data_IF_068969589934
#
_entry.id   IF_068969589934
#
_cell.length_a   1.000
_cell.length_b   1.000
_cell.length_c   1.000
_cell.angle_alpha   90.00
_cell.angle_beta   90.00
_cell.angle_gamma   90.00
#
_symmetry.space_group_name_H-M   'P 1'
#
loop_
_entity.id
_entity.type
_entity.pdbx_description
1 polymer ?
#
# COMPACT_ATOMS: atom_id res chain seq x y z
N UNK A 1 29.08 -7.16 31.91
CA UNK A 1 29.85 -6.59 30.27
C UNK A 1 29.35 -7.24 29.27
N UNK A 2 29.38 -8.88 29.10
CA UNK A 2 28.83 -9.30 27.71
C UNK A 2 27.46 -9.50 27.70
N UNK A 3 26.66 -9.15 28.26
CA UNK A 3 25.12 -8.66 28.09
C UNK A 3 24.53 -8.07 27.66
N UNK A 4 24.98 -6.94 28.19
CA UNK A 4 25.08 -5.50 27.47
C UNK A 4 25.89 -5.01 26.13
N UNK A 5 26.67 -6.15 26.25
CA UNK A 5 27.23 -6.11 24.61
C UNK A 5 26.36 -5.99 23.54
N UNK A 6 25.82 -7.47 24.01
CA UNK A 6 24.92 -8.09 22.92
C UNK A 6 23.61 -7.84 22.90
N UNK A 7 23.35 -6.78 23.93
CA UNK A 7 22.33 -5.89 23.82
C UNK A 7 21.98 -5.06 23.08
N UNK A 8 23.33 -4.28 22.91
CA UNK A 8 23.39 -2.62 21.98
C UNK A 8 23.39 -3.79 20.59
N UNK A 9 24.44 -4.41 20.62
CA UNK A 9 24.79 -5.26 19.52
C UNK A 9 23.55 -5.43 18.86
N UNK A 10 22.82 -6.80 19.21
CA UNK A 10 21.44 -6.85 18.46
C UNK A 10 20.61 -5.40 18.14
N UNK A 11 20.59 -4.66 19.46
CA UNK A 11 19.52 -3.50 18.65
C UNK A 11 20.47 -2.87 17.88
N UNK A 12 21.29 -2.30 17.78
CA UNK A 12 21.86 -1.74 16.43
C UNK A 12 21.47 -2.68 15.20
N UNK A 13 21.44 -3.94 14.79
CA UNK A 13 21.46 -4.31 14.13
C UNK A 13 20.24 -4.57 13.47
N UNK A 14 19.14 -4.20 14.52
CA UNK A 14 17.72 -3.78 14.35
C UNK A 14 17.25 -2.10 13.93
N UNK A 15 18.14 -1.31 14.68
CA UNK A 15 17.78 -0.13 14.29
C UNK A 15 18.36 0.11 12.60
N UNK A 16 19.58 -0.46 12.50
CA UNK A 16 19.70 -0.65 11.18
C UNK A 16 18.78 -1.10 10.11
N UNK A 17 18.51 -2.04 10.45
CA UNK A 17 17.10 -3.21 9.47
C UNK A 17 16.08 -1.64 9.54
N UNK A 18 15.85 -0.82 10.18
CA UNK A 18 14.46 0.36 10.34
C UNK A 18 15.36 1.56 9.31
N UNK A 19 16.65 2.03 9.34
CA UNK A 19 16.92 2.78 8.87
C UNK A 19 16.81 2.46 7.24
N UNK A 20 17.38 0.80 6.84
CA UNK A 20 17.17 0.19 5.70
C UNK A 20 16.09 0.41 4.51
N UNK A 21 14.71 0.34 5.80
CA UNK A 21 13.44 0.46 5.33
C UNK A 21 13.47 1.41 4.73
N UNK A 22 14.03 3.08 5.57
CA UNK A 22 13.55 4.15 4.52
C UNK A 22 14.43 5.12 3.22
N UNK A 23 15.13 4.21 2.83
CA UNK A 23 15.89 3.95 1.92
C UNK A 23 15.62 2.83 0.22
N UNK A 24 14.53 3.62 -0.78
CA UNK A 24 13.84 2.79 -1.66
C UNK A 24 15.27 1.95 -2.43
N UNK A 25 16.20 2.43 -2.36
CA UNK A 25 17.26 2.06 -3.52
C UNK A 25 17.77 0.68 -2.75
N UNK A 26 17.30 0.01 -1.66
CA UNK A 26 18.06 -1.32 -0.83
C UNK A 26 16.70 -1.89 -0.49
N UNK A 27 17.49 -3.17 -1.32
CA UNK A 27 16.75 -4.70 -1.05
C UNK A 27 16.32 -4.87 0.50
N UNK A 28 15.41 -4.31 0.91
CA UNK A 28 15.18 -4.50 2.19
C UNK A 28 15.20 -6.09 3.03
N UNK A 29 15.36 -7.06 1.75
CA UNK A 29 15.00 -8.49 2.26
C UNK A 29 16.59 -8.96 2.58
N UNK A 30 17.24 -8.77 1.40
CA UNK A 30 18.39 -8.98 1.53
C UNK A 30 19.50 -8.68 2.76
N UNK A 31 19.12 -7.31 3.28
CA UNK A 31 19.12 -6.42 4.73
C UNK A 31 18.79 -6.81 5.78
N UNK A 32 17.48 -7.39 5.89
CA UNK A 32 16.64 -7.93 7.05
C UNK A 32 17.52 -9.51 7.15
N UNK A 33 17.73 -10.25 5.77
CA UNK A 33 18.65 -11.35 6.23
C UNK A 33 19.75 -11.54 6.83
N UNK A 34 20.56 -10.05 6.28
CA UNK A 34 21.66 -10.31 6.68
C UNK A 34 22.29 -9.53 8.07
N UNK A 35 21.11 -8.61 8.22
CA UNK A 35 21.53 -8.23 9.68
C UNK A 35 20.91 -9.26 10.97
N UNK A 36 19.71 -9.87 10.52
CA UNK A 36 19.47 -11.43 11.09
C UNK A 36 20.59 -12.07 11.26
N UNK A 37 21.27 -13.15 10.34
CA UNK A 37 22.64 -13.86 10.56
C UNK A 37 23.73 -13.15 11.11
N UNK A 38 24.31 -11.11 11.12
CA UNK A 38 24.43 -11.15 11.90
C UNK A 38 24.20 -11.44 13.65
N UNK A 39 23.27 -10.61 13.84
CA UNK A 39 22.43 -10.76 15.13
C UNK A 39 22.36 -12.06 15.75
N UNK A 40 22.17 -12.73 15.05
CA UNK A 40 21.78 -14.12 15.30
C UNK A 40 23.31 -15.09 15.76
N UNK A 41 24.10 -14.84 14.88
CA UNK A 41 25.82 -15.65 14.79
C UNK A 41 26.41 -14.90 16.26
N UNK A 42 25.83 -13.72 16.38
CA UNK A 42 26.96 -12.81 17.58
C UNK A 42 25.79 -13.81 19.43
N UNK A 43 24.84 -13.55 18.69
CA UNK A 43 23.90 -14.09 19.94
C UNK A 43 23.85 -15.51 20.11
N UNK A 44 24.50 -16.44 19.74
CA UNK A 44 24.83 -17.79 19.59
C UNK A 44 25.75 -17.70 19.85
N UNK A 45 26.84 -16.80 20.15
CA UNK A 45 28.32 -16.85 20.97
C UNK A 45 27.89 -16.96 22.37
N UNK A 46 27.00 -16.18 22.64
CA UNK A 46 27.12 -15.66 24.36
C UNK A 46 25.68 -16.35 25.35
N UNK A 47 24.77 -16.98 24.37
CA UNK A 47 23.39 -17.43 24.48
C UNK A 47 23.24 -19.19 23.91
N UNK A 48 22.95 -19.96 24.99
CA UNK A 48 23.12 -21.48 24.40
C UNK A 48 21.54 -21.50 23.44
N UNK A 49 20.47 -21.06 24.15
CA UNK A 49 19.08 -21.05 23.36
C UNK A 49 19.43 -20.51 21.88
N UNK A 50 19.94 -19.54 22.14
CA UNK A 50 19.97 -19.05 20.05
C UNK A 50 21.38 -19.75 19.43
N UNK A 51 21.52 -21.01 20.31
CA UNK A 51 22.07 -22.39 18.93
C UNK A 51 21.56 -22.80 18.65
N UNK A 52 19.97 -22.67 19.20
CA UNK A 52 18.89 -24.29 18.61
C UNK A 52 18.14 -23.60 17.33
N UNK A 53 17.84 -24.49 16.51
CA UNK A 53 17.06 -23.90 15.62
C UNK A 53 15.15 -23.94 15.75
N UNK A 54 15.55 -24.68 16.84
CA UNK A 54 13.69 -23.94 17.75
C UNK A 54 13.36 -23.08 18.13
N UNK A 55 14.17 -22.50 18.96
CA UNK A 55 14.30 -21.30 19.31
C UNK A 55 13.79 -19.87 18.12
N UNK A 56 14.44 -20.40 16.52
CA UNK A 56 14.03 -19.49 15.55
C UNK A 56 13.04 -19.90 15.09
N UNK A 57 12.17 -21.29 15.06
CA UNK A 57 11.19 -21.92 14.53
C UNK A 57 9.80 -21.45 15.51
N UNK A 58 10.43 -21.31 16.92
CA UNK A 58 9.29 -20.66 17.94
C UNK A 58 8.66 -19.21 17.97
N UNK A 59 9.58 -18.84 18.08
CA UNK A 59 9.96 -17.30 17.52
C UNK A 59 8.57 -16.86 16.41
N UNK A 60 8.65 -17.44 15.52
CA UNK A 60 8.33 -17.01 14.42
C UNK A 60 6.42 -16.91 14.73
N UNK A 61 5.67 -15.98 14.34
CA UNK A 61 4.49 -15.86 14.64
C UNK A 61 3.48 -16.57 13.43
N UNK A 62 3.60 -17.93 13.29
CA UNK A 62 2.91 -18.87 12.44
C UNK A 62 1.42 -18.67 12.14
N UNK A 63 0.98 -18.25 13.21
CA UNK A 63 -0.52 -17.69 12.80
C UNK A 63 -0.76 -16.56 11.60
N UNK A 64 0.34 -15.20 12.20
CA UNK A 64 0.42 -14.61 11.28
C UNK A 64 0.36 -14.91 9.79
N UNK A 65 1.81 -14.98 10.08
CA UNK A 65 2.16 -16.19 8.42
C UNK A 65 1.23 -16.67 8.12
N UNK A 66 0.74 -18.07 8.25
CA UNK A 66 -0.28 -18.55 7.16
C UNK A 66 -1.48 -17.37 7.03
N UNK A 67 -2.13 -16.65 8.04
CA UNK A 67 -3.35 -15.76 7.21
C UNK A 67 -2.23 -14.97 6.13
N UNK A 68 -1.37 -14.11 6.06
CA UNK A 68 -0.95 -13.75 4.85
C UNK A 68 -0.94 -14.52 3.45
N UNK A 69 -0.32 -15.95 3.76
CA UNK A 69 -0.13 -16.69 2.66
C UNK A 69 -1.23 -16.63 2.13
N UNK A 70 -2.91 -16.88 3.00
CA UNK A 70 -3.91 -17.14 2.53
C UNK A 70 -4.41 -15.71 1.68
N UNK A 71 -4.22 -14.86 2.49
CA UNK A 71 -4.58 -13.68 1.96
C UNK A 71 -4.02 -13.24 0.49
N UNK A 72 -2.82 -13.17 0.52
CA UNK A 72 -1.90 -13.03 -1.03
C UNK A 72 -2.22 -14.39 -2.52
N UNK A 73 -2.84 -15.81 -1.70
CA UNK A 73 -3.29 -16.07 -2.92
C UNK A 73 -4.77 -15.69 -3.23
N UNK A 74 -5.56 -15.24 -1.85
CA UNK A 74 -6.87 -14.32 -2.53
C UNK A 74 -6.57 -13.45 -3.37
N UNK A 75 -5.60 -12.72 -3.09
CA UNK A 75 -5.10 -11.13 -4.14
C UNK A 75 -4.90 -11.83 -5.41
N UNK A 76 -3.91 -12.87 -5.57
CA UNK A 76 -3.48 -13.10 -7.02
C UNK A 76 -4.73 -13.49 -7.96
N UNK A 77 -5.37 -14.54 -6.83
CA UNK A 77 -6.66 -15.13 -7.81
C UNK A 77 -7.52 -13.62 -8.26
N UNK A 78 -7.92 -12.79 -7.58
CA UNK A 78 -8.80 -11.23 -7.97
C UNK A 78 -7.77 -10.90 -9.22
N UNK A 79 -6.51 -10.80 -9.03
CA UNK A 79 -5.77 -10.38 -9.54
C UNK A 79 -5.51 -10.63 -11.39
N UNK A 80 -5.73 -12.31 -11.16
CA UNK A 80 -5.62 -12.99 -12.57
C UNK A 80 -6.59 -13.05 -12.79
N UNK A 81 -7.95 -12.95 -12.48
CA UNK A 81 -9.71 -12.35 -13.00
C UNK A 81 -9.94 -11.67 -13.55
N UNK A 82 -9.10 -10.34 -13.25
CA UNK A 82 -9.12 -9.23 -13.68
C UNK A 82 -10.60 -8.59 -12.62
N UNK A 83 -10.24 -8.67 -11.19
CA UNK A 83 -11.48 -8.30 -10.25
C UNK A 83 -11.39 -6.75 -10.25
N UNK A 84 -10.19 -6.26 -10.00
CA UNK A 84 -10.19 -4.87 -9.72
C UNK A 84 -10.31 -3.92 -11.15
N UNK A 85 -9.51 -4.38 -12.06
CA UNK A 85 -9.63 -3.84 -13.50
C UNK A 85 -11.53 -3.22 -13.62
N UNK A 86 -12.34 -4.60 -13.32
CA UNK A 86 -13.56 -4.68 -14.11
C UNK A 86 -14.55 -3.54 -12.80
N UNK A 87 -13.61 -3.63 -11.50
CA UNK A 87 -14.25 -3.17 -10.31
C UNK A 87 -14.11 -1.34 -10.75
N UNK A 88 -13.07 -1.13 -11.34
CA UNK A 88 -12.38 0.24 -11.78
C UNK A 88 -13.48 0.80 -12.79
N UNK A 89 -13.48 0.05 -13.94
CA UNK A 89 -14.12 0.09 -15.07
C UNK A 89 -15.59 0.32 -14.92
N UNK A 90 -16.42 -0.02 -14.07
CA UNK A 90 -17.63 0.53 -13.18
C UNK A 90 -17.58 1.59 -13.00
N UNK A 91 -16.57 1.86 -11.92
CA UNK A 91 -16.44 2.99 -10.90
C UNK A 91 -16.35 4.13 -12.43
N UNK A 92 -15.66 4.08 -12.82
CA UNK A 92 -15.12 5.16 -13.97
C UNK A 92 -16.30 5.47 -14.74
N UNK A 93 -16.87 4.05 -15.36
CA UNK A 93 -18.58 4.33 -16.17
C UNK A 93 -19.44 5.18 -16.02
N UNK A 94 -19.91 5.16 -14.40
CA UNK A 94 -20.70 5.82 -13.64
C UNK A 94 -20.13 7.14 -13.32
N UNK A 95 -19.03 7.54 -12.65
CA UNK A 95 -18.58 8.44 -12.28
C UNK A 95 -17.79 9.45 -13.08
N UNK A 96 -17.48 9.24 -14.19
CA UNK A 96 -16.60 9.96 -15.11
C UNK A 96 -17.30 11.22 -15.43
N UNK A 97 -18.10 12.02 -15.35
CA UNK A 97 -18.61 13.01 -15.83
C UNK A 97 -18.59 14.03 -14.44
N UNK A 98 -17.88 13.50 -13.02
CA UNK A 98 -17.51 14.50 -11.79
C UNK A 98 -16.40 13.75 -11.60
N UNK A 99 -15.28 14.50 -11.94
CA UNK A 99 -14.06 14.54 -11.23
C UNK A 99 -13.94 14.16 -9.33
N UNK A 100 -14.40 15.38 -9.17
CA UNK A 100 -15.08 15.22 -7.45
C UNK A 100 -15.64 13.88 -6.96
N UNK A 101 -16.66 13.28 -7.53
CA UNK A 101 -17.65 12.20 -7.03
C UNK A 101 -16.55 11.09 -7.63
N UNK A 102 -15.54 10.86 -8.92
CA UNK A 102 -15.00 9.83 -9.21
C UNK A 102 -13.81 9.42 -7.78
N UNK A 103 -13.03 10.76 -7.23
CA UNK A 103 -12.19 10.95 -5.72
C UNK A 103 -13.10 10.31 -4.88
N UNK A 104 -14.35 10.79 -4.31
CA UNK A 104 -14.49 9.92 -3.26
C UNK A 104 -15.04 8.36 -3.16
N UNK A 105 -15.43 8.47 -4.53
CA UNK A 105 -15.82 6.93 -4.70
C UNK A 105 -14.75 5.53 -5.16
N UNK A 106 -13.45 6.09 -5.47
CA UNK A 106 -12.12 6.10 -5.71
C UNK A 106 -11.37 5.78 -4.56
N UNK A 107 -11.43 6.58 -4.08
CA UNK A 107 -10.67 6.63 -2.45
C UNK A 107 -11.25 5.53 -1.08
N UNK A 108 -12.78 5.94 -1.10
CA UNK A 108 -13.62 4.95 -0.57
C UNK A 108 -13.41 3.79 -0.75
N UNK A 109 -13.99 2.83 -1.80
CA UNK A 109 -13.24 1.34 -2.45
C UNK A 109 -12.58 0.79 -1.91
N UNK A 110 -11.07 1.71 -2.87
CA UNK A 110 -10.10 1.69 -2.13
C UNK A 110 -9.40 1.12 -0.69
N UNK A 111 -9.91 2.12 0.30
CA UNK A 111 -9.76 2.19 1.79
C UNK A 111 -10.63 0.83 2.73
N UNK A 112 -12.15 0.82 1.77
CA UNK A 112 -12.65 -0.54 2.08
C UNK A 112 -11.91 -1.82 2.06
N UNK A 113 -11.47 -2.07 0.85
CA UNK A 113 -11.37 -2.83 0.18
C UNK A 113 -9.73 -3.48 1.00
N UNK A 114 -9.02 -2.08 1.64
CA UNK A 114 -7.59 -2.11 2.02
C UNK A 114 -7.55 -2.99 3.40
N UNK A 115 -9.05 -2.33 3.84
CA UNK A 115 -8.75 -2.90 5.59
C UNK A 115 -9.29 -4.43 5.42
N UNK A 116 -9.72 -5.36 4.38
CA UNK A 116 -10.12 -6.84 3.99
C UNK A 116 -9.01 -7.69 3.91
N UNK A 117 -8.17 -6.54 2.92
CA UNK A 117 -6.96 -7.66 2.49
C UNK A 117 -5.58 -7.45 2.38
N UNK A 118 -5.33 -6.15 1.72
CA UNK A 118 -3.68 -6.13 2.21
C UNK A 118 -3.80 -4.32 1.22
N UNK A 119 -3.55 -3.53 2.54
CA UNK A 119 -3.37 -1.99 1.92
C UNK A 119 -1.93 -2.16 0.73
N UNK A 120 -0.91 -2.72 1.01
CA UNK A 120 0.04 -3.05 -0.22
C UNK A 120 -0.61 -3.27 -1.54
N UNK A 121 -1.42 -4.65 -1.43
CA UNK A 121 -1.75 -5.23 -2.55
C UNK A 121 -2.90 -4.12 -3.31
N UNK A 122 -3.77 -3.22 -2.69
CA UNK A 122 -4.69 -2.43 -3.00
C UNK A 122 -3.85 -1.56 -4.06
N UNK A 123 -2.62 -1.06 -3.07
CA UNK A 123 -1.88 0.57 -3.70
C UNK A 123 -1.87 -0.04 -5.39
N UNK A 124 -1.06 -1.37 -5.18
CA UNK A 124 -0.20 -1.93 -6.76
C UNK A 124 -1.15 -1.63 -7.81
N UNK A 125 -2.23 -1.99 -7.39
CA UNK A 125 -3.55 -2.15 -8.47
C UNK A 125 -4.13 -0.96 -8.60
N UNK A 126 -4.49 -0.18 -7.64
CA UNK A 126 -5.23 1.47 -7.57
C UNK A 126 -4.30 2.41 -8.44
N UNK A 127 -3.18 2.66 -7.60
CA UNK A 127 -2.62 3.42 -8.53
C UNK A 127 -2.13 3.60 -10.17
N UNK A 128 -1.94 2.76 -10.78
CA UNK A 128 -1.54 2.39 -12.05
C UNK A 128 -3.09 2.63 -12.61
N UNK A 129 -4.05 2.29 -11.91
CA UNK A 129 -5.42 2.45 -12.52
C UNK A 129 -5.92 3.56 -12.69
N UNK A 130 -5.45 4.51 -11.57
CA UNK A 130 -5.87 5.95 -11.33
C UNK A 130 -5.32 6.43 -11.96
N UNK A 131 -4.04 6.71 -12.24
CA UNK A 131 -3.11 7.04 -13.52
C UNK A 131 -4.14 7.00 -14.26
N UNK A 132 -4.69 5.76 -15.25
CA UNK A 132 -5.12 5.43 -16.43
C UNK A 132 -6.53 6.40 -16.91
N UNK A 133 -7.41 6.51 -15.44
CA UNK A 133 -8.66 6.77 -15.40
C UNK A 133 -8.34 8.10 -15.11
N UNK A 134 -7.26 8.72 -14.69
CA UNK A 134 -7.35 10.08 -14.92
C UNK A 134 -6.86 11.03 -15.96
N UNK A 135 -5.86 10.04 -16.90
CA UNK A 135 -4.79 10.41 -18.10
C UNK A 135 -6.26 10.07 -19.25
N UNK A 136 -7.68 9.84 -19.16
CA UNK A 136 -8.39 9.57 -19.64
C UNK A 136 -9.58 10.67 -19.25
N UNK A 137 -9.63 10.95 -18.42
CA UNK A 137 -10.59 12.19 -17.91
C UNK A 137 -9.45 13.97 -18.55
N UNK A 138 -8.67 13.86 -18.74
CA UNK A 138 -7.57 14.79 -18.66
C UNK A 138 -7.21 15.09 -17.09
N UNK A 139 -7.26 15.38 -16.20
CA UNK A 139 -7.21 15.39 -15.11
C UNK A 139 -5.70 15.08 -14.61
N UNK A 140 -5.16 15.70 -13.49
CA UNK A 140 -4.46 15.88 -12.64
C UNK A 140 -4.48 14.58 -11.69
N UNK A 141 -3.59 13.48 -12.04
CA UNK A 141 -3.86 12.18 -10.84
C UNK A 141 -3.50 12.45 -9.52
N UNK A 142 -2.89 13.32 -9.16
CA UNK A 142 -1.60 13.52 -7.90
C UNK A 142 -2.67 13.57 -6.89
N UNK A 143 -3.93 14.72 -6.42
CA UNK A 143 -4.62 14.49 -5.64
C UNK A 143 -5.22 13.25 -5.36
N UNK A 144 -5.91 12.36 -6.65
CA UNK A 144 -6.20 11.13 -5.99
C UNK A 144 -5.24 9.66 -5.61
N UNK A 145 -4.29 9.45 -6.35
CA UNK A 145 -3.23 9.04 -5.06
C UNK A 145 -2.53 9.70 -4.05
N UNK A 146 -2.55 10.78 -3.69
CA UNK A 146 -2.50 11.19 -2.62
C UNK A 146 -3.14 10.65 -1.36
N UNK A 147 -4.24 10.69 -1.80
CA UNK A 147 -5.94 10.35 -1.21
C UNK A 147 -6.09 8.76 -0.94
N UNK A 148 -5.35 8.33 -1.48
CA UNK A 148 -5.33 6.96 -1.71
C UNK A 148 -4.24 6.07 -0.77
N UNK A 149 -2.83 7.05 -1.03
CA UNK A 149 -1.97 6.93 0.28
C UNK A 149 -2.69 7.03 1.44
N UNK A 150 -2.85 8.59 1.87
CA UNK A 150 -3.28 8.20 3.36
C UNK A 150 -4.05 7.54 3.62
N UNK A 151 -5.65 7.55 2.83
CA UNK A 151 -6.46 6.71 3.54
C UNK A 151 -6.49 5.13 3.39
N UNK A 152 -5.57 4.23 2.67
CA UNK A 152 -5.74 3.10 2.54
C UNK A 152 -4.69 2.81 3.88
N UNK A 153 -3.79 3.79 3.92
CA UNK A 153 -3.21 3.88 5.24
C UNK A 153 -3.81 3.76 6.27
N UNK A 154 -4.81 4.75 6.69
CA UNK A 154 -6.29 4.56 7.37
C UNK A 154 -6.80 3.45 7.82
N UNK A 155 -7.02 2.75 6.48
CA UNK A 155 -7.90 1.23 6.73
C UNK A 155 -7.33 0.47 7.14
N UNK A 156 -5.77 0.21 7.36
CA UNK A 156 -5.26 -0.64 8.55
C UNK A 156 -5.52 -0.53 9.60
N UNK A 157 -6.33 -0.10 10.58
CA UNK A 157 -7.02 0.60 11.58
C UNK A 157 -8.41 0.29 11.86
N UNK A 158 -8.55 0.04 11.10
CA UNK A 158 -10.59 -0.65 10.42
C UNK A 158 -10.65 -1.92 11.77
N UNK A 159 -9.31 -2.34 10.98
CA UNK A 159 -10.40 -3.98 11.58
C UNK A 159 -8.55 -4.85 12.19
N UNK A 160 -8.45 -6.10 13.57
CA UNK A 160 -7.66 -6.27 13.36
C UNK A 160 -6.64 -7.14 12.34
N UNK A 161 -7.24 -7.44 11.28
CA UNK A 161 -6.33 -8.46 10.48
C UNK A 161 -6.64 -7.37 9.15
N UNK A 162 -6.31 -6.03 9.24
CA UNK A 162 -6.06 -4.61 8.20
C UNK A 162 -4.69 -4.54 8.47
N UNK A 163 -3.56 -5.03 9.71
CA UNK A 163 -2.03 -5.26 9.77
C UNK A 163 -1.85 -6.33 10.02
N UNK A 164 -0.60 -6.42 10.18
CA UNK A 164 -0.01 -7.43 10.69
C UNK A 164 0.04 -6.98 12.09
N UNK A 165 0.14 -5.65 12.63
CA UNK A 165 0.71 -5.48 13.94
C UNK A 165 -0.48 -5.56 14.52
N UNK A 166 -1.89 -4.91 13.68
CA UNK A 166 -3.44 -5.31 14.58
C UNK A 166 -3.34 -6.69 15.03
N UNK A 167 -2.70 -7.64 14.30
CA UNK A 167 -3.39 -9.14 14.77
C UNK A 167 -2.23 -9.66 15.73
N UNK A 168 -1.21 -8.76 15.61
CA UNK A 168 -0.24 -9.18 17.03
C UNK A 168 -0.76 -8.80 18.37
N UNK A 169 -0.99 -7.54 18.29
CA UNK A 169 -1.83 -6.61 19.39
C UNK A 169 -3.21 -7.20 19.48
N UNK A 170 -3.83 -7.81 18.87
CA UNK A 170 -5.22 -8.56 18.89
C UNK A 170 -4.98 -9.88 19.64
N UNK A 171 -3.67 -10.41 19.61
CA UNK A 171 -3.52 -11.90 20.19
C UNK A 171 -3.10 -11.60 21.16
N UNK A 172 -2.34 -10.78 21.72
CA UNK A 172 -1.56 -10.50 23.26
C UNK A 172 -2.51 -10.15 24.09
N UNK A 173 -3.47 -9.29 23.60
CA UNK A 173 -4.25 -8.39 24.75
C UNK A 173 -6.32 -9.64 24.10
N UNK A 174 -5.83 -10.30 23.65
CA UNK A 174 -7.30 -11.00 23.14
C UNK A 174 -8.17 -10.21 23.12
N UNK A 175 -7.93 -9.04 21.82
CA UNK A 175 -9.12 -7.85 21.28
C UNK A 175 -9.78 -8.50 20.26
N UNK A 176 -10.96 -8.81 20.27
CA UNK A 176 -11.78 -9.50 18.96
C UNK A 176 -12.23 -8.63 18.35
N UNK A 177 -12.93 -8.77 17.46
CA UNK A 177 -12.94 -8.08 16.15
C UNK A 177 -14.61 -6.95 16.86
N UNK A 178 -15.08 -7.68 17.76
CA UNK A 178 -16.32 -6.56 18.64
C UNK A 178 -15.23 -5.71 19.38
N UNK A 179 -14.38 -5.57 20.16
CA UNK A 179 -13.45 -4.63 20.31
C UNK A 179 -13.35 -3.41 19.47
N UNK A 180 -12.83 -3.89 18.17
CA UNK A 180 -12.23 -3.11 17.42
C UNK A 180 -13.89 -2.31 16.81
N UNK A 181 -14.74 -3.08 16.80
CA UNK A 181 -15.91 -2.22 16.35
C UNK A 181 -16.45 -1.37 17.07
N UNK A 182 -16.19 -1.61 18.67
CA UNK A 182 -16.55 -0.46 19.58
C UNK A 182 -15.98 0.56 19.93
N UNK A 183 -14.33 0.55 20.06
CA UNK A 183 -13.61 1.36 20.27
C UNK A 183 -12.83 1.83 19.21
N UNK A 184 -12.33 1.15 18.12
CA UNK A 184 -11.43 2.06 16.73
C UNK A 184 -12.55 2.09 15.06
N UNK A 185 -13.43 1.45 15.17
CA UNK A 185 -14.36 1.67 13.99
C UNK A 185 -14.65 3.06 13.93
N UNK A 186 -15.49 3.55 15.46
CA UNK A 186 -15.62 5.36 15.42
C UNK A 186 -14.22 6.10 15.69
N UNK A 187 -13.25 6.11 16.27
CA UNK A 187 -12.19 6.87 15.67
C UNK A 187 -11.93 6.63 14.13
N UNK A 188 -11.40 5.47 13.69
CA UNK A 188 -11.69 5.00 11.76
C UNK A 188 -12.94 6.36 10.96
N UNK A 189 -13.57 6.26 11.63
CA UNK A 189 -14.98 6.91 10.56
C UNK A 189 -14.45 8.19 10.77
N UNK A 190 -14.54 8.98 12.01
CA UNK A 190 -14.09 10.34 12.21
C UNK A 190 -13.15 10.46 11.84
N UNK A 191 -12.07 10.35 11.31
CA UNK A 191 -10.81 10.25 11.11
C UNK A 191 -10.67 10.12 9.35
N UNK A 192 -11.42 9.16 9.14
CA UNK A 192 -11.28 8.86 7.41
C UNK A 192 -12.28 9.76 6.77
N UNK A 193 -13.29 10.65 7.53
CA UNK A 193 -13.94 11.22 7.07
C UNK A 193 -13.44 12.75 6.97
N UNK A 194 -12.48 13.34 8.56
CA UNK A 194 -12.13 14.42 7.93
C UNK A 194 -11.20 14.24 6.93
N UNK A 195 -10.00 13.16 7.15
CA UNK A 195 -9.52 13.53 6.28
C UNK A 195 -9.88 13.55 4.69
N UNK A 196 -10.74 12.76 4.05
CA UNK A 196 -11.25 12.66 2.89
C UNK A 196 -11.56 14.41 2.84
N UNK A 197 -12.27 14.47 4.00
CA UNK A 197 -12.98 16.57 3.55
C UNK A 197 -11.99 17.28 3.55
N UNK A 198 -10.51 17.11 4.64
CA UNK A 198 -9.09 17.74 4.14
C UNK A 198 -8.67 17.53 2.80
N UNK A 199 -8.44 16.37 2.18
CA UNK A 199 -7.86 16.15 1.47
C UNK A 199 -8.24 16.72 0.18
N UNK A 200 -9.85 16.63 -0.04
CA UNK A 200 -10.77 17.28 -1.35
C UNK A 200 -11.04 18.80 -0.91
N UNK A 201 -10.68 19.43 0.14
CA UNK A 201 -10.88 20.97 0.22
C UNK A 201 -9.71 21.51 0.05
N UNK A 202 -7.96 20.84 0.44
CA UNK A 202 -6.91 22.06 0.32
C UNK A 202 -6.12 21.28 -0.69
N UNK A 203 -6.24 20.02 -1.59
CA UNK A 203 -5.44 19.25 -2.53
C UNK A 203 -6.72 19.28 -4.01
N UNK A 204 -7.52 18.57 -3.88
CA UNK A 204 -8.48 18.71 -4.88
C UNK A 204 -9.23 19.96 -5.22
N UNK A 205 -9.98 20.36 -4.33
CA UNK A 205 -10.64 21.33 -4.51
C UNK A 205 -9.54 22.46 -5.48
N UNK A 206 -8.53 22.39 -5.26
CA UNK A 206 -7.26 23.51 -5.88
C UNK A 206 -6.79 23.04 -7.09
N UNK A 207 -6.50 21.99 -7.41
CA UNK A 207 -6.51 21.68 -8.85
C UNK A 207 -7.51 21.51 -9.82
N UNK A 208 -8.92 21.36 -9.21
CA UNK A 208 -10.12 21.42 -10.25
C UNK A 208 -10.14 23.02 -10.18
N UNK A 209 -10.17 24.03 -9.64
CA UNK A 209 -10.02 25.33 -10.15
C UNK A 209 -9.05 25.60 -10.60
N UNK A 210 -8.10 25.30 -10.49
CA UNK A 210 -7.05 25.45 -11.85
C UNK A 210 -7.22 24.78 -13.02
N UNK A 211 -7.50 23.62 -13.28
CA UNK A 211 -8.28 23.22 -14.27
C UNK A 211 -9.63 23.98 -15.12
N UNK A 212 -10.36 24.31 -14.66
CA UNK A 212 -11.19 25.66 -15.04
C UNK A 212 -11.24 26.23 -15.25
N UNK A 213 -10.06 27.09 -15.00
CA UNK A 213 -9.34 28.36 -15.27
C UNK A 213 -8.48 28.03 -16.72
N UNK A 214 -7.51 26.99 -16.73
CA UNK A 214 -7.04 26.58 -17.84
C UNK A 214 -8.09 26.31 -18.93
N UNK A 215 -9.01 25.98 -19.12
CA UNK A 215 -10.11 25.35 -19.49
C UNK A 215 -11.03 26.80 -20.24
N UNK A 216 -10.91 27.60 -19.34
CA UNK A 216 -11.60 28.88 -19.59
C UNK A 216 -10.88 30.30 -20.07
N UNK A 217 -9.26 29.99 -20.19
CA UNK A 217 -8.51 30.87 -20.77
C UNK A 217 -8.57 30.27 -22.64
N UNK A 218 -8.25 28.72 -22.59
CA UNK A 218 -8.04 28.13 -24.07
C UNK A 218 -9.54 28.01 -24.93
N UNK A 219 -10.61 28.77 -24.34
CA UNK A 219 -11.56 28.63 -25.09
C UNK A 219 -11.93 30.51 -25.18
N UNK A 220 -11.25 31.05 -24.58
CA UNK A 220 -11.20 32.87 -25.07
C UNK A 220 -10.03 32.69 -25.98
N UNK A 221 -9.66 31.92 -26.06
CA UNK A 221 -7.92 31.74 -27.09
C UNK A 221 -8.56 31.61 -28.22
N UNK A 222 -9.39 30.47 -28.54
CA UNK A 222 -9.81 29.78 -29.52
C UNK A 222 -10.68 30.79 -30.24
N UNK A 223 -11.50 31.53 -29.20
CA UNK A 223 -13.01 32.40 -30.51
C UNK A 223 -12.21 33.30 -30.35
N UNK A 224 -10.97 33.69 -30.20
CA UNK A 224 -9.76 34.83 -30.98
C UNK A 224 -9.58 34.50 -31.91
N UNK A 225 -10.42 34.32 -33.50
CA UNK A 225 -10.13 34.72 -34.78
C UNK A 225 -9.72 35.71 -35.23
N UNK A 226 -8.48 36.42 -35.48
CA UNK A 226 -7.84 37.61 -36.00
C UNK A 226 -8.45 38.64 -36.43
N UNK A 227 -9.31 39.31 -35.92
CA UNK A 227 -9.86 40.80 -36.57
C UNK A 227 -8.57 41.52 -37.17
N UNK A 228 -8.58 41.48 -38.53
CA UNK A 228 -7.90 42.82 -39.07
C UNK A 228 -7.25 43.87 -38.66
N UNK A 229 -5.93 43.80 -38.49
CA UNK A 229 -5.28 45.03 -37.96
C UNK A 229 -3.75 45.39 -39.27
N UNK A 230 -4.23 44.98 -40.52
CA UNK A 230 -3.40 45.34 -41.09
C UNK A 230 -3.66 47.33 -41.16
N UNK A 231 -2.45 47.89 -41.38
CA UNK A 231 -2.30 49.25 -41.06
C UNK A 231 -2.33 49.71 -39.47
N UNK A 232 -0.46 49.95 -39.03
CA UNK A 232 -0.20 50.90 -38.51
C UNK A 232 0.51 50.65 -37.85
N UNK A 233 1.87 50.50 -38.08
CA UNK A 233 3.40 51.15 -36.93
C UNK A 233 4.46 50.22 -37.72
N UNK A 234 4.68 50.70 -38.75
CA UNK A 234 6.00 51.16 -39.50
C UNK A 234 6.32 52.57 -39.16
N UNK A 235 7.29 52.26 -37.90
CA UNK A 235 8.52 53.59 -37.74
C UNK A 235 8.95 52.67 -36.24
N UNK A 236 10.22 52.58 -35.75
CA UNK A 236 11.35 52.44 -35.22
C UNK A 236 12.59 51.17 -35.40
N UNK A 237 13.45 51.43 -36.47
CA UNK A 237 14.66 50.64 -36.48
C UNK A 237 15.38 51.87 -35.69
N UNK A 238 16.00 51.94 -34.68
CA UNK A 238 17.64 52.52 -34.73
C UNK A 238 18.59 51.41 -33.60
N UNK A 239 19.58 51.44 -34.16
CA UNK A 239 21.03 50.64 -33.61
C UNK A 239 21.11 50.71 -32.05
N UNK A 240 21.77 49.31 -32.28
CA UNK A 240 23.28 49.27 -31.04
C UNK A 240 23.77 47.82 -30.71
N UNK A 241 24.41 47.16 -31.23
CA UNK A 241 25.21 46.61 -31.16
C UNK A 241 26.38 45.91 -29.98
N UNK A 242 27.56 45.11 -29.88
CA UNK A 242 27.80 43.87 -28.99
C UNK A 242 27.78 42.80 -28.09
N UNK A 243 28.12 42.23 -28.91
CA UNK A 243 28.80 40.88 -28.45
C UNK A 243 28.50 39.90 -27.06
N UNK A 244 28.24 38.41 -26.72
CA UNK A 244 29.52 37.95 -25.85
C UNK A 244 28.92 37.04 -24.66
N UNK A 245 28.92 35.75 -25.20
CA UNK A 245 29.59 34.67 -23.64
C UNK A 245 27.72 34.23 -23.74
N UNK A 246 27.95 32.88 -23.12
CA UNK A 246 27.97 32.05 -22.78
C UNK A 246 26.11 30.99 -22.47
N UNK A 247 26.09 29.85 -23.36
CA UNK A 247 25.81 28.23 -23.25
C UNK A 247 25.08 28.21 -21.98
N UNK A 248 23.17 28.14 -22.29
CA UNK A 248 23.33 27.12 -21.28
C UNK A 248 22.28 26.73 -22.29
N UNK A 249 22.48 25.14 -22.31
CA UNK A 249 21.70 24.19 -23.19
C UNK A 249 20.92 23.48 -21.90
N UNK A 250 19.76 23.54 -22.41
CA UNK A 250 18.63 22.63 -21.79
C UNK A 250 19.04 21.39 -22.05
N UNK A 251 19.44 20.67 -20.85
CA UNK A 251 19.43 19.26 -21.10
C UNK A 251 17.60 18.79 -20.78
N UNK A 252 17.63 18.02 -22.10
CA UNK A 252 17.10 16.80 -22.75
C UNK A 252 15.73 16.40 -21.53
N UNK A 253 14.39 16.76 -22.61
CA UNK A 253 13.45 16.54 -22.77
C UNK A 253 12.68 15.22 -23.95
N UNK A 254 14.06 14.11 -23.71
CA UNK A 254 14.19 13.55 -24.32
C UNK A 254 14.05 12.09 -24.06
N UNK A 255 13.96 11.85 -22.33
CA UNK A 255 14.19 10.35 -21.62
C UNK A 255 12.74 10.26 -20.97
N UNK A 256 11.94 11.27 -20.54
CA UNK A 256 10.75 10.99 -19.99
C UNK A 256 9.35 10.51 -20.70
N UNK A 257 9.88 10.52 -21.91
CA UNK A 257 8.62 10.13 -23.33
C UNK A 257 8.49 8.63 -23.92
N UNK A 258 9.53 7.94 -23.59
CA UNK A 258 9.58 6.33 -23.67
C UNK A 258 9.22 5.37 -23.17
N UNK A 259 8.63 5.60 -21.51
CA UNK A 259 8.08 4.64 -20.86
C UNK A 259 6.94 4.20 -20.92
N UNK A 260 6.23 4.64 -21.62
CA UNK A 260 4.51 3.97 -21.97
C UNK A 260 3.65 4.45 -23.54
N UNK A 261 4.64 3.95 -24.29
CA UNK A 261 3.99 4.00 -25.71
C UNK A 261 3.12 3.16 -25.91
N UNK A 262 1.97 3.10 -25.97
CA UNK A 262 1.04 2.24 -27.01
C UNK A 262 0.71 0.91 -26.50
N UNK A 263 0.54 0.34 -25.56
CA UNK A 263 -0.61 -0.46 -25.14
C UNK A 263 -2.06 0.42 -25.12
N UNK A 264 -2.84 -0.12 -25.96
CA UNK A 264 -4.72 0.71 -25.82
C UNK A 264 -5.24 -0.14 -24.39
N UNK A 265 -4.92 0.08 -23.73
CA UNK A 265 -5.07 -0.24 -21.96
C UNK A 265 -6.83 -0.18 -22.01
N UNK A 266 -7.62 -0.61 -23.31
CA UNK A 266 -9.37 -0.94 -23.33
C UNK A 266 -9.48 -1.61 -21.80
N UNK A 267 -10.01 -0.67 -21.15
CA UNK A 267 -10.81 -0.87 -20.05
C UNK A 267 -11.41 -2.20 -19.86
N UNK A 268 -11.94 -2.08 -21.67
CA UNK A 268 -13.12 -3.14 -22.09
C UNK A 268 -12.56 -4.30 -22.50
N UNK A 269 -11.52 -4.43 -22.61
CA UNK A 269 -11.08 -5.56 -22.79
C UNK A 269 -10.49 -6.83 -22.34
N UNK A 270 -10.78 -6.36 -21.12
CA UNK A 270 -10.00 -7.18 -19.43
C UNK A 270 -11.22 -7.11 -18.89
N UNK A 271 -12.53 -7.39 -18.98
CA UNK A 271 -13.93 -7.27 -18.45
C UNK A 271 -14.25 -8.39 -18.04
N UNK A 272 -14.06 -8.75 -17.11
CA UNK A 272 -14.90 -9.61 -16.59
C UNK A 272 -16.00 -10.28 -16.42
N UNK A 273 -16.47 -11.59 -16.31
CA UNK A 273 -18.28 -11.69 -16.37
C UNK A 273 -19.35 -10.77 -15.64
N UNK A 274 -20.16 -10.39 -15.54
CA UNK A 274 -21.22 -9.79 -13.98
C UNK A 274 -21.00 -11.04 -13.14
N UNK A 275 -21.24 -12.07 -13.89
CA UNK A 275 -21.71 -13.56 -13.41
C UNK A 275 -20.46 -13.47 -11.94
N UNK A 276 -18.96 -13.44 -12.80
CA UNK A 276 -17.90 -13.75 -11.71
C UNK A 276 -17.76 -12.68 -10.91
N UNK A 277 -17.86 -11.14 -11.57
CA UNK A 277 -17.81 -10.22 -10.51
C UNK A 277 -18.26 -10.56 -9.21
N UNK A 278 -19.97 -10.77 -9.18
CA UNK A 278 -20.34 -11.04 -7.64
C UNK A 278 -20.30 -11.84 -6.97
N UNK A 279 -20.11 -13.08 -7.75
CA UNK A 279 -19.20 -14.57 -6.98
C UNK A 279 -18.03 -13.61 -6.02
N UNK A 280 -17.35 -13.32 -7.02
CA UNK A 280 -15.96 -12.64 -6.11
C UNK A 280 -16.31 -12.13 -4.97
N UNK A 281 -17.13 -10.94 -5.19
CA UNK A 281 -17.74 -10.09 -4.39
C UNK A 281 -18.72 -10.63 -2.82
N UNK A 282 -19.58 -12.38 -3.40
CA UNK A 282 -19.76 -12.75 -2.36
C UNK A 282 -18.88 -13.90 -1.27
N UNK A 283 -17.59 -13.98 -2.24
CA UNK A 283 -16.69 -14.50 -1.84
C UNK A 283 -15.53 -13.26 -0.76
N UNK A 284 -15.84 -12.55 -0.71
CA UNK A 284 -14.89 -11.13 -0.18
C UNK A 284 -16.01 -10.95 1.33
N UNK A 285 -17.39 -11.29 1.01
CA UNK A 285 -18.27 -11.09 2.06
C UNK A 285 -17.83 -12.23 3.05
N UNK A 286 -18.12 -13.80 2.51
CA UNK A 286 -17.77 -14.59 2.99
C UNK A 286 -16.86 -14.51 3.90
N UNK A 287 -15.37 -13.95 3.23
CA UNK A 287 -13.80 -13.91 4.14
C UNK A 287 -14.20 -13.05 5.23
N UNK A 288 -14.77 -11.84 4.70
CA UNK A 288 -15.13 -11.02 6.19
C UNK A 288 -15.84 -11.26 7.75
N UNK A 289 -17.11 -12.67 6.77
CA UNK A 289 -18.28 -13.38 7.87
C UNK A 289 -17.10 -14.31 8.59
N UNK A 290 -16.29 -15.08 7.92
CA UNK A 290 -15.30 -15.99 8.69
C UNK A 290 -14.33 -15.59 9.39
N UNK A 291 -13.97 -13.81 9.18
CA UNK A 291 -13.03 -13.60 10.14
C UNK A 291 -13.46 -13.04 11.22
N UNK A 292 -14.83 -12.52 11.34
CA UNK A 292 -15.53 -12.33 12.41
C UNK A 292 -16.33 -13.20 13.71
N UNK A 293 -16.39 -14.59 12.88
CA UNK A 293 -16.87 -15.54 13.26
C UNK A 293 -15.98 -16.72 13.87
N UNK A 294 -14.87 -16.83 13.06
CA UNK A 294 -13.63 -17.97 13.65
C UNK A 294 -12.84 -17.33 14.48
N UNK A 295 -12.38 -17.59 16.00
CA UNK A 295 -11.37 -17.26 16.66
C UNK A 295 -9.93 -17.29 15.81
N UNK A 296 -10.07 -18.25 15.30
CA UNK A 296 -8.53 -18.50 14.45
C UNK A 296 -8.76 -17.84 12.80
N UNK A 297 -7.86 -16.55 12.96
CA UNK A 297 -7.51 -16.08 11.86
C UNK A 297 -7.03 -16.81 10.72
N UNK A 298 -6.15 -17.37 10.59
CA UNK A 298 -5.47 -17.76 9.84
C UNK A 298 -6.51 -19.30 9.51
N UNK A 299 -7.18 -19.80 10.26
CA UNK A 299 -8.52 -20.41 9.62
C UNK A 299 -9.17 -19.91 8.76
N UNK A 300 -9.38 -19.05 9.04
CA UNK A 300 -10.74 -18.50 8.28
C UNK A 300 -9.49 -17.74 6.66
N UNK A 301 -8.45 -17.65 6.77
CA UNK A 301 -7.92 -17.11 5.75
C UNK A 301 -7.84 -18.08 4.96
N UNK A 302 -6.88 -19.44 5.33
CA UNK A 302 -7.17 -20.84 4.60
C UNK A 302 -8.28 -21.46 3.79
N UNK A 303 -9.78 -20.88 5.06
CA UNK A 303 -10.79 -21.49 3.98
C UNK A 303 -11.26 -20.71 3.02
N UNK A 304 -11.24 -19.58 3.26
CA UNK A 304 -11.41 -18.66 2.13
C UNK A 304 -10.52 -18.74 0.46
N UNK A 305 -9.03 -18.89 1.30
CA UNK A 305 -8.49 -18.79 -0.01
C UNK A 305 -8.76 -20.00 -0.89
N UNK A 306 -9.33 -21.67 -0.31
CA UNK A 306 -9.83 -22.44 -0.55
C UNK A 306 -10.93 -22.09 -1.40
N UNK A 307 -12.06 -21.49 -0.94
CA UNK A 307 -13.09 -21.36 -1.83
C UNK A 307 -12.53 -20.00 -3.01
N UNK A 308 -12.54 -19.31 -3.09
CA UNK A 308 -11.21 -18.09 -4.22
C UNK A 308 -10.87 -19.32 -4.90
N UNK A 309 -10.02 -20.36 -4.69
CA UNK A 309 -10.02 -20.44 -5.51
C UNK A 309 -10.62 -21.81 -6.42
N UNK A 310 -11.68 -22.26 -5.89
CA UNK A 310 -12.15 -23.21 -6.47
C UNK A 310 -13.44 -22.77 -7.11
N UNK A 311 -14.11 -21.73 -6.76
CA UNK A 311 -14.79 -20.52 -7.38
C UNK A 311 -14.12 -20.15 -8.96
N UNK A 312 -12.97 -20.04 -8.68
CA UNK A 312 -12.30 -18.62 -9.81
C UNK A 312 -11.30 -20.32 -10.68
N UNK A 313 -11.97 -21.14 -11.11
CA UNK A 313 -11.28 -22.51 -11.98
C UNK A 313 -10.31 -21.87 -13.42
N UNK A 314 -9.42 -22.23 -13.52
CA UNK A 314 -8.69 -21.69 -14.55
C UNK A 314 -9.52 -22.54 -15.72
N UNK A 315 -8.75 -22.04 -16.86
CA UNK A 315 -9.37 -22.45 -18.32
C UNK A 315 -7.69 -22.69 -18.68
N UNK A 316 -8.06 -24.18 -19.05
CA UNK A 316 -6.90 -24.35 -19.90
C UNK A 316 -6.01 -25.55 -19.06
N UNK A 317 -6.03 -25.69 -18.07
CA UNK A 317 -5.19 -26.72 -17.54
C UNK A 317 -6.19 -27.74 -16.75
N UNK A 318 -6.05 -28.96 -17.24
CA UNK A 318 -6.69 -30.05 -16.75
C UNK A 318 -7.24 -29.79 -14.96
N UNK A 319 -6.97 -29.38 -14.12
CA UNK A 319 -7.55 -29.28 -13.13
C UNK A 319 -8.20 -28.13 -12.76
N UNK A 320 -9.51 -28.15 -11.92
CA UNK A 320 -10.11 -27.12 -11.54
C UNK A 320 -9.72 -26.34 -10.81
N UNK A 321 -8.64 -26.71 -9.93
CA UNK A 321 -8.18 -26.88 -8.51
C UNK A 321 -6.56 -26.74 -8.69
N UNK A 322 -6.14 -25.25 -8.31
CA UNK A 322 -4.63 -25.11 -8.89
C UNK A 322 -4.16 -24.01 -7.74
N UNK A 323 -4.17 -24.66 -6.69
CA UNK A 323 -3.83 -23.66 -5.66
C UNK A 323 -1.94 -23.94 -5.68
N UNK A 324 -1.19 -24.70 -6.44
CA UNK A 324 0.19 -24.51 -6.25
C UNK A 324 0.84 -23.36 -7.03
N UNK A 325 -0.25 -23.03 -8.61
CA UNK A 325 -0.34 -22.23 -9.30
C UNK A 325 -0.04 -20.98 -8.81
N UNK A 326 -1.21 -20.63 -7.90
CA UNK A 326 -1.31 -18.94 -6.82
C UNK A 326 -0.29 -19.44 -6.22
N UNK A 327 0.03 -20.34 -5.14
CA UNK A 327 1.09 -20.11 -4.43
C UNK A 327 2.49 -19.70 -4.54
N UNK A 328 2.39 -20.17 -6.47
CA UNK A 328 3.73 -19.73 -7.25
C UNK A 328 3.98 -17.89 -7.20
N UNK A 329 3.16 -17.31 -7.03
CA UNK A 329 3.17 -16.12 -7.58
C UNK A 329 2.81 -14.97 -6.24
N UNK A 330 2.45 -15.41 -5.22
CA UNK A 330 2.34 -14.46 -3.66
C UNK A 330 3.55 -14.35 -3.28
N UNK A 331 3.76 -12.92 -2.89
CA UNK A 331 4.62 -12.15 -2.66
C UNK A 331 5.51 -12.47 -1.01
N UNK A 332 6.22 -13.65 -1.15
CA UNK A 332 6.93 -14.10 -0.47
C UNK A 332 7.81 -13.37 0.15
N UNK A 333 8.57 -12.30 -0.38
CA UNK A 333 9.25 -11.40 -0.19
C UNK A 333 8.92 -10.69 1.00
N UNK A 334 7.77 -10.62 1.55
CA UNK A 334 7.05 -9.69 2.58
C UNK A 334 6.85 -10.32 3.82
N UNK A 335 6.66 -12.30 3.17
CA UNK A 335 6.15 -13.49 4.16
C UNK A 335 7.96 -13.74 5.23
N UNK A 336 8.89 -13.73 3.85
CA UNK A 336 10.53 -13.79 4.73
C UNK A 336 10.93 -12.63 5.79
N UNK A 337 10.74 -11.07 4.66
CA UNK A 337 10.78 -10.20 6.05
C UNK A 337 9.83 -10.19 7.15
N UNK A 338 8.58 -10.57 7.22
CA UNK A 338 8.15 -10.70 8.65
C UNK A 338 8.83 -11.30 9.81
N UNK A 339 9.10 -13.08 8.70
CA UNK A 339 9.34 -13.88 9.59
C UNK A 339 11.22 -13.78 10.37
N UNK A 340 11.87 -12.63 9.28
CA UNK A 340 13.55 -12.19 9.86
C UNK A 340 12.74 -10.98 11.02
N UNK A 341 11.87 -10.46 10.81
CA UNK A 341 11.52 -9.48 11.72
C UNK A 341 11.43 -10.15 13.27
N UNK A 342 9.86 -11.36 13.13
CA UNK A 342 9.74 -12.14 14.59
C UNK A 342 11.14 -12.66 15.07
N UNK A 343 11.85 -13.00 14.25
CA UNK A 343 13.20 -13.79 14.96
C UNK A 343 13.53 -12.49 15.32
N UNK A 344 13.63 -11.43 14.83
CA UNK A 344 14.49 -9.89 15.61
C UNK A 344 13.79 -9.47 17.02
N UNK A 345 12.73 -9.93 17.26
CA UNK A 345 12.01 -9.27 18.09
C UNK A 345 12.18 -10.53 19.05
N UNK A 346 12.53 -11.58 19.01
CA UNK A 346 12.89 -13.22 19.64
C UNK A 346 14.13 -12.82 20.17
N UNK A 347 14.95 -12.42 19.37
CA UNK A 347 16.47 -12.23 19.79
C UNK A 347 16.77 -10.81 20.77
N UNK A 348 16.07 -10.15 20.68
CA UNK A 348 16.12 -9.29 21.34
C UNK A 348 15.29 -8.90 22.64
N UNK A 349 14.53 -10.40 22.79
CA UNK A 349 13.13 -10.65 24.35
C UNK A 349 14.57 -11.68 24.84
N UNK A 350 14.91 -12.65 24.18
CA UNK A 350 16.16 -13.56 24.39
C UNK A 350 16.92 -13.23 25.22
N UNK A 351 17.91 -11.43 24.16
CA UNK A 351 19.17 -11.15 25.12
C UNK A 351 19.09 -10.04 25.95
N UNK A 352 17.52 -9.66 26.42
CA UNK A 352 17.03 -8.56 27.45
C UNK A 352 17.03 -7.02 26.77
N UNK A 353 17.08 -6.91 25.08
CA UNK A 353 17.66 -5.80 24.51
C UNK A 353 15.84 -5.11 24.81
N UNK A 354 14.77 -5.72 24.72
CA UNK A 354 13.70 -5.51 25.10
C UNK A 354 13.75 -4.80 26.61
N UNK A 355 14.01 -5.85 27.49
CA UNK A 355 13.83 -5.30 28.92
C UNK A 355 14.59 -4.44 29.58
N UNK A 356 16.12 -3.64 28.86
CA UNK A 356 16.46 -2.54 28.49
C UNK A 356 16.22 -1.39 28.26
N UNK A 357 15.20 -1.45 26.93
CA UNK A 357 14.12 -0.40 26.65
C UNK A 357 13.02 -0.28 27.54
N UNK A 358 12.56 -1.21 28.01
CA UNK A 358 11.29 -0.98 29.41
C UNK A 358 11.84 -0.43 30.23
N UNK A 359 13.23 -0.55 30.86
CA UNK A 359 13.96 -0.20 32.13
C UNK A 359 13.99 1.38 31.81
N UNK A 360 14.95 1.87 30.52
CA UNK A 360 14.53 3.11 29.92
C UNK A 360 13.37 3.93 30.21
N UNK A 361 12.43 3.64 29.57
CA UNK A 361 11.13 4.15 29.58
C UNK A 361 10.19 4.39 30.84
N UNK A 362 10.89 3.21 31.83
CA UNK A 362 9.86 3.06 33.40
C UNK A 362 10.56 4.37 33.71
N UNK A 363 12.14 5.12 33.23
CA UNK A 363 13.10 5.74 34.19
C UNK A 363 13.02 6.85 33.89
N UNK A 364 12.34 7.38 32.66
CA UNK A 364 11.95 8.74 31.55
C UNK A 364 10.58 8.53 32.05
N UNK A 365 9.69 7.90 32.56
CA UNK A 365 7.88 8.06 33.14
C UNK A 365 8.14 7.99 34.45
N UNK A 366 9.24 8.15 35.54
CA UNK A 366 9.30 8.63 36.39
C UNK A 366 8.72 7.80 37.56
N UNK A 367 8.62 6.71 37.55
CA UNK A 367 8.25 5.72 38.18
C UNK A 367 6.46 5.40 38.76
N UNK A 368 5.86 6.47 38.08
CA UNK A 368 4.53 6.18 38.14
C UNK A 368 3.37 5.55 37.16
N UNK A 369 3.67 4.08 37.87
CA UNK A 369 2.76 3.13 37.60
C UNK A 369 1.41 4.01 37.89
N UNK A 370 0.28 4.46 36.97
CA UNK A 370 -1.08 5.27 37.50
C UNK A 370 -0.91 6.38 37.96
N UNK A 371 -0.97 7.66 37.41
CA UNK A 371 -1.79 8.39 37.69
C UNK A 371 -2.79 9.02 36.56
#
# INVERSE_FOLDING_TARGET
MSTLFLQVFVGICFIGLILILFFEKFDYILYSVLFLIIAATVSAFFLEEAREIEFYISTIEWEVILFFVGIFVIVEVLRENNFFEELARRITKKYSKSPRKLFYVLTIIATFLASIISGLSIVVIFVPLTIIICKKMEINPAPYLFSLSVCVNLAATLTPFGSAQNILISNEFGLDFLWFLTFIVPYFVITFILSLFLLDKFILGKELKKHSVDEGLEDKTVNLEPTDKSKDMERLTFHEHVDGTDDLQKPSDMETKKVFDEEDFSLDQMAMSKKDFYKNCGALLLLIVLLVVLPEIYFASIVSCLVFVFINPRKGEGSKFNLIHYLQKIDYKLIYFFSCLFIFIGLMELNGTLLLIEQWIENLSGQDEFL
#
